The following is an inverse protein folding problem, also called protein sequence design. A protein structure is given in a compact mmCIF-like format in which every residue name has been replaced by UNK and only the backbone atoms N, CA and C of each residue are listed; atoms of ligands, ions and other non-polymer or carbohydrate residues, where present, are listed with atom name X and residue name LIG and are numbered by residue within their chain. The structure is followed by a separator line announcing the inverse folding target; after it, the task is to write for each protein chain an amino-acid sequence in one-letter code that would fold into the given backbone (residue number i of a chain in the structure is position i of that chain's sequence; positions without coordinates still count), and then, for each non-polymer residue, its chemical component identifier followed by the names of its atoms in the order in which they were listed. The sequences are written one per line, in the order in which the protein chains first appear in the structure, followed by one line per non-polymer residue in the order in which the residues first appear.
data_IF_670846497317
#
_entry.id   IF_670846497317
#
_cell.length_a   1.000
_cell.length_b   1.000
_cell.length_c   1.000
_cell.angle_alpha   90.00
_cell.angle_beta   90.00
_cell.angle_gamma   90.00
#
_symmetry.space_group_name_H-M   'P 1'
#
loop_
_entity.id
_entity.type
_entity.pdbx_description
1 polymer ?
#
# COMPACT_ATOMS: atom_id res chain seq x y z
N UNK A 1 1.52 14.18 25.60
CA UNK A 1 2.83 12.91 25.58
C UNK A 1 2.13 11.30 26.03
N UNK A 2 0.90 11.09 26.02
CA UNK A 2 0.44 10.14 26.72
C UNK A 2 0.26 9.27 25.19
N UNK A 3 -0.57 9.93 24.36
CA UNK A 3 -0.84 9.65 23.22
C UNK A 3 0.36 8.78 21.99
N UNK A 4 0.22 7.60 21.97
CA UNK A 4 1.31 7.23 21.39
C UNK A 4 1.09 6.62 19.64
N UNK A 5 -0.07 6.56 19.18
CA UNK A 5 -0.93 6.40 18.19
C UNK A 5 -2.13 6.98 17.88
N UNK A 6 -2.24 7.81 16.52
CA UNK A 6 -3.50 7.99 15.99
C UNK A 6 -4.15 7.49 14.77
N UNK A 7 -5.10 6.53 15.23
CA UNK A 7 -5.41 5.72 14.30
C UNK A 7 -6.87 6.03 14.14
N UNK A 8 -7.04 6.04 12.84
CA UNK A 8 -8.59 6.47 12.00
C UNK A 8 -9.70 5.57 12.30
N UNK A 9 -10.92 6.16 12.57
CA UNK A 9 -11.47 5.59 12.73
C UNK A 9 -12.64 4.75 12.00
N UNK A 10 -12.15 4.90 11.07
CA UNK A 10 -12.91 4.68 9.25
C UNK A 10 -11.86 5.47 7.90
N UNK A 11 -12.12 4.24 7.23
CA UNK A 11 -11.76 5.38 5.92
C UNK A 11 -12.97 5.86 5.19
N UNK A 12 -12.97 6.65 4.45
CA UNK A 12 -13.80 7.18 3.72
C UNK A 12 -13.29 8.11 2.28
N UNK A 13 -13.63 9.74 2.94
CA UNK A 13 -13.20 10.57 1.56
C UNK A 13 -12.88 11.96 2.27
N UNK A 14 -11.82 12.63 2.35
CA UNK A 14 -11.63 14.25 2.51
C UNK A 14 -10.58 14.30 3.44
N UNK A 15 -9.16 12.86 3.59
CA UNK A 15 -7.57 13.25 3.88
C UNK A 15 -6.95 14.54 2.83
N UNK A 16 -7.48 13.98 1.85
CA UNK A 16 -6.67 14.93 0.80
C UNK A 16 -6.88 16.87 1.29
N UNK A 17 -7.99 17.15 1.34
CA UNK A 17 -8.57 18.35 1.89
C UNK A 17 -7.91 18.78 3.21
N UNK A 18 -7.14 17.62 3.87
CA UNK A 18 -6.78 18.54 4.91
C UNK A 18 -5.13 18.64 5.42
N UNK A 19 -4.96 18.03 4.19
CA UNK A 19 -3.01 18.17 3.92
C UNK A 19 -2.66 19.32 3.77
N UNK A 20 -3.30 20.66 3.29
CA UNK A 20 -2.63 21.68 3.21
C UNK A 20 -2.79 22.73 4.96
N UNK A 21 -3.38 22.01 5.74
CA UNK A 21 -3.55 22.55 7.25
C UNK A 21 -2.71 21.96 7.90
N UNK A 22 -1.80 20.91 7.61
CA UNK A 22 -0.82 20.43 8.70
C UNK A 22 -0.22 20.78 8.70
N UNK A 23 0.94 20.88 9.84
CA UNK A 23 2.26 21.33 10.22
C UNK A 23 2.99 20.00 10.37
N UNK A 24 3.51 19.91 9.20
CA UNK A 24 4.28 18.42 9.49
C UNK A 24 5.50 18.66 10.52
N UNK A 25 5.98 18.98 10.86
CA UNK A 25 7.17 19.83 11.81
C UNK A 25 6.88 18.86 13.09
N UNK A 26 5.48 18.88 12.96
CA UNK A 26 5.18 18.57 14.36
C UNK A 26 5.38 16.63 14.55
N UNK A 27 5.10 16.17 13.38
CA UNK A 27 4.78 15.04 13.26
C UNK A 27 6.57 14.30 13.61
N UNK A 28 7.40 15.12 13.30
CA UNK A 28 9.39 15.07 13.68
C UNK A 28 9.63 15.66 15.10
N UNK A 29 8.69 16.11 15.74
CA UNK A 29 8.94 16.38 16.98
C UNK A 29 8.84 15.43 17.76
N UNK A 30 7.00 15.03 17.50
CA UNK A 30 6.44 14.00 18.12
C UNK A 30 5.75 12.80 17.38
N UNK A 31 6.78 12.07 17.30
CA UNK A 31 6.40 10.90 16.48
C UNK A 31 5.44 9.94 17.02
N UNK A 32 4.27 9.48 15.99
CA UNK A 32 3.68 8.68 16.33
C UNK A 32 2.91 7.56 15.45
N UNK A 33 2.79 6.36 15.75
CA UNK A 33 2.37 5.91 14.75
C UNK A 33 0.86 6.24 13.87
N UNK A 34 1.05 6.57 12.96
CA UNK A 34 -0.49 7.21 12.04
C UNK A 34 -0.85 5.48 11.68
N UNK A 35 -2.24 5.30 11.34
CA UNK A 35 -2.66 4.08 11.46
C UNK A 35 -4.15 4.53 10.48
N UNK A 36 -3.92 3.45 9.46
CA UNK A 36 -5.27 3.36 8.57
C UNK A 36 -4.85 3.00 7.21
N UNK A 37 -5.92 2.97 6.09
CA UNK A 37 -5.93 2.57 4.76
C UNK A 37 -6.96 3.27 4.30
N UNK A 38 -6.57 2.81 2.79
CA UNK A 38 -7.82 3.56 1.70
C UNK A 38 -7.19 5.31 1.74
N UNK A 39 -8.55 6.01 1.70
CA UNK A 39 -8.17 7.41 1.68
C UNK A 39 -6.79 8.00 2.90
N UNK A 40 -6.77 7.52 4.16
CA UNK A 40 -5.55 7.80 4.94
C UNK A 40 -4.43 7.35 4.25
N UNK A 41 -4.51 6.70 3.14
CA UNK A 41 -3.02 6.79 1.68
C UNK A 41 -2.76 8.34 2.05
N UNK A 42 -3.64 9.04 1.85
CA UNK A 42 -2.85 10.39 1.63
C UNK A 42 -2.61 11.42 2.84
N UNK A 43 -2.51 10.76 4.04
CA UNK A 43 -1.98 11.61 5.13
C UNK A 43 -0.63 10.76 5.56
N UNK A 44 -0.47 9.44 5.10
CA UNK A 44 0.64 7.92 5.49
C UNK A 44 1.68 9.14 4.07
N UNK A 45 1.31 8.87 2.84
CA UNK A 45 1.94 9.27 1.99
C UNK A 45 2.59 11.29 2.37
N UNK A 46 2.05 11.96 2.69
CA UNK A 46 2.21 13.44 2.75
C UNK A 46 3.05 13.63 4.10
N UNK A 47 2.89 12.67 5.66
CA UNK A 47 3.44 12.67 6.76
C UNK A 47 4.75 11.63 6.23
N UNK A 48 4.60 11.33 5.38
CA UNK A 48 6.39 10.26 5.62
C UNK A 48 7.18 11.18 4.64
N UNK A 49 6.44 11.80 3.47
CA UNK A 49 7.56 12.42 2.22
C UNK A 49 7.55 13.88 3.46
N UNK A 50 7.48 14.63 4.19
CA UNK A 50 7.25 15.97 4.71
C UNK A 50 8.05 15.83 6.02
N UNK A 51 7.63 14.76 6.39
CA UNK A 51 8.49 14.46 8.16
C UNK A 51 8.93 13.45 8.28
N UNK A 52 9.03 12.62 7.43
CA UNK A 52 10.20 11.59 7.46
C UNK A 52 9.27 10.37 8.44
N UNK A 53 8.02 10.31 8.53
CA UNK A 53 7.07 9.15 9.88
C UNK A 53 6.54 8.31 9.10
N UNK A 54 7.36 7.24 9.44
CA UNK A 54 7.16 5.61 9.33
C UNK A 54 5.19 5.48 9.91
N UNK A 55 4.56 5.45 9.17
CA UNK A 55 3.19 5.21 9.30
C UNK A 55 3.11 3.48 9.13
N UNK A 56 1.48 3.11 9.53
CA UNK A 56 0.67 2.10 9.46
C UNK A 56 -0.39 2.32 8.25
N UNK A 57 -0.30 1.57 7.08
CA UNK A 57 -1.12 0.86 6.41
C UNK A 57 -1.92 -0.19 7.11
N UNK A 58 -2.78 -0.15 7.35
CA UNK A 58 -3.75 -1.43 8.07
C UNK A 58 -5.18 -0.96 8.74
N UNK A 59 -5.59 -2.14 9.01
CA UNK A 59 -6.83 -1.75 9.73
C UNK A 59 -7.63 -0.32 10.34
N UNK A 60 -8.53 -0.27 10.01
CA UNK A 60 -9.13 0.84 11.26
C UNK A 60 -9.65 0.78 12.29
N UNK A 61 -10.16 1.50 13.29
CA UNK A 61 -10.92 1.15 14.03
C UNK A 61 -12.23 0.44 13.87
N UNK A 62 -13.14 0.91 12.74
CA UNK A 62 -14.25 0.05 12.85
C UNK A 62 -14.11 -1.23 11.82
N UNK A 63 -12.76 -1.79 11.39
CA UNK A 63 -12.43 -2.91 10.31
C UNK A 63 -11.76 -4.13 11.58
N UNK A 64 -11.28 -3.27 12.71
CA UNK A 64 -10.13 -4.01 13.47
C UNK A 64 -10.49 -5.44 14.11
N UNK A 65 -11.74 -5.11 14.44
CA UNK A 65 -12.42 -6.27 15.20
C UNK A 65 -13.10 -7.23 14.04
N UNK A 66 -13.34 -7.21 13.21
CA UNK A 66 -13.63 -7.91 12.18
C UNK A 66 -12.53 -8.40 11.04
N UNK A 67 -11.18 -8.08 11.22
CA UNK A 67 -10.09 -8.51 10.47
C UNK A 67 -9.83 -10.00 11.26
N UNK A 68 -9.29 -10.91 10.26
CA UNK A 68 -8.81 -12.37 10.46
C UNK A 68 -7.62 -12.61 11.77
N UNK A 69 -7.53 -13.07 12.33
CA UNK A 69 -6.42 -13.37 13.21
C UNK A 69 -5.01 -13.47 13.17
N UNK A 70 -4.86 -13.25 11.91
CA UNK A 70 -3.34 -12.94 11.17
C UNK A 70 -2.95 -11.65 11.45
N UNK A 71 -3.77 -11.27 10.51
CA UNK A 71 -4.20 -9.70 10.20
C UNK A 71 -4.10 -8.49 11.74
N UNK A 72 -4.86 -9.01 12.81
CA UNK A 72 -4.33 -8.88 14.21
C UNK A 72 -3.32 -8.83 14.22
N UNK A 73 -2.93 -10.09 14.26
CA UNK A 73 -1.43 -10.61 15.09
C UNK A 73 -0.48 -9.95 14.62
N UNK A 74 -0.08 -9.50 13.05
CA UNK A 74 0.51 -8.80 12.32
C UNK A 74 0.65 -7.29 12.70
N UNK A 75 -1.23 -6.72 12.58
CA UNK A 75 -0.78 -5.40 13.33
C UNK A 75 -0.09 -5.01 14.61
N UNK A 76 -0.24 -5.98 15.84
CA UNK A 76 -0.51 -5.56 17.30
C UNK A 76 1.32 -5.84 16.90
N UNK A 77 2.25 -6.92 16.24
CA UNK A 77 3.44 -6.98 16.25
C UNK A 77 4.13 -6.10 15.83
N UNK A 78 3.48 -5.24 14.57
CA UNK A 78 4.02 -4.04 14.34
C UNK A 78 3.81 -2.75 15.29
N UNK A 79 3.28 -2.46 15.73
CA UNK A 79 2.83 -1.33 16.89
C UNK A 79 3.65 -1.99 18.07
N UNK A 80 4.30 -2.93 18.03
CA UNK A 80 4.95 -3.70 19.15
C UNK A 80 6.32 -3.43 19.10
N UNK A 81 6.76 -3.36 17.77
CA UNK A 81 8.27 -3.35 17.40
C UNK A 81 9.05 -4.61 17.05
N UNK A 82 7.77 -5.45 16.72
CA UNK A 82 8.27 -6.85 16.23
C UNK A 82 7.86 -6.97 14.42
N UNK A 83 9.24 -7.14 13.98
CA UNK A 83 9.44 -6.27 12.25
C UNK A 83 9.39 -7.75 11.25
N UNK A 84 8.87 -8.93 11.92
CA UNK A 84 8.93 -10.52 11.15
C UNK A 84 8.62 -10.24 9.74
N UNK A 85 9.13 -11.24 8.65
CA UNK A 85 8.91 -10.87 7.58
C UNK A 85 7.16 -11.42 7.19
N UNK A 86 7.05 -11.32 6.07
CA UNK A 86 5.60 -11.46 5.27
C UNK A 86 6.46 -12.93 4.48
N UNK A 87 6.14 -14.43 5.41
CA UNK A 87 6.38 -15.48 4.26
C UNK A 87 4.79 -15.37 3.66
N UNK A 88 4.13 -16.04 2.35
CA UNK A 88 3.42 -15.85 1.28
C UNK A 88 3.48 -16.65 0.49
N UNK A 89 3.86 -17.90 0.92
CA UNK A 89 3.81 -19.14 0.20
C UNK A 89 2.64 -19.58 -0.30
N UNK A 90 2.09 -19.93 -1.20
CA UNK A 90 0.83 -20.35 -1.85
C UNK A 90 -0.20 -19.28 -1.91
N UNK A 91 0.04 -17.82 -1.25
CA UNK A 91 -0.97 -17.15 -1.24
C UNK A 91 -0.46 -15.74 -2.54
N UNK A 92 0.30 -15.49 -2.53
CA UNK A 92 0.75 -14.70 -3.62
C UNK A 92 0.96 -14.84 -5.25
N UNK A 93 0.73 -14.69 -6.45
CA UNK A 93 0.97 -15.02 -7.61
C UNK A 93 1.83 -13.98 -7.97
N UNK A 94 3.23 -15.00 -8.12
CA UNK A 94 4.76 -13.68 -9.11
C UNK A 94 4.38 -13.82 -10.24
N UNK A 95 4.16 -12.74 -10.80
CA UNK A 95 3.42 -12.09 -11.97
C UNK A 95 4.73 -12.23 -12.86
N UNK A 96 5.90 -11.48 -12.49
CA UNK A 96 6.96 -11.48 -12.60
C UNK A 96 8.22 -11.45 -11.56
N UNK A 97 8.97 -12.84 -11.87
CA UNK A 97 10.07 -12.99 -11.22
C UNK A 97 11.40 -12.12 -10.51
N UNK A 98 11.80 -11.92 -9.71
CA UNK A 98 13.16 -11.09 -9.32
C UNK A 98 13.51 -10.83 -7.87
N UNK A 99 14.12 -9.97 -7.41
CA UNK A 99 14.35 -9.07 -6.23
C UNK A 99 14.10 -7.49 -6.38
N UNK A 100 13.82 -7.38 -5.14
CA UNK A 100 13.53 -5.80 -5.14
C UNK A 100 13.96 -5.61 -3.54
N UNK A 101 14.74 -4.20 -3.93
CA UNK A 101 14.70 -3.91 -2.51
C UNK A 101 14.78 -2.15 -2.65
N UNK A 102 13.73 -1.70 -0.98
CA UNK A 102 13.28 -0.31 -0.82
C UNK A 102 12.24 -0.27 0.06
N UNK A 103 12.12 1.29 -0.19
CA UNK A 103 11.05 1.54 0.86
C UNK A 103 9.97 1.45 0.68
N UNK A 104 9.14 1.05 1.54
CA UNK A 104 7.84 0.51 0.73
C UNK A 104 6.76 1.67 0.87
N UNK A 105 6.19 2.04 -0.07
CA UNK A 105 4.98 2.74 -0.40
C UNK A 105 3.70 2.28 -0.67
N UNK A 106 2.97 2.12 0.42
CA UNK A 106 1.60 1.27 0.04
C UNK A 106 0.04 2.08 0.47
N UNK A 107 -0.15 1.43 -0.22
CA UNK A 107 -1.63 2.29 -0.20
C UNK A 107 -2.60 1.84 -1.21
N UNK A 108 -4.08 2.71 -1.66
CA UNK A 108 -4.98 3.12 -2.12
C UNK A 108 -4.50 3.78 -3.76
N UNK A 109 -4.80 2.51 -4.45
CA UNK A 109 -4.14 3.14 -6.21
C UNK A 109 -5.30 4.78 -6.18
N UNK A 110 -6.59 5.02 -5.93
CA UNK A 110 -7.26 6.26 -6.67
C UNK A 110 -6.64 6.83 -5.71
N UNK A 111 -6.42 6.98 -4.68
CA UNK A 111 -6.13 8.00 -3.57
C UNK A 111 -4.29 8.51 -4.26
N UNK A 112 -3.52 7.24 -4.22
CA UNK A 112 -2.66 7.67 -4.94
C UNK A 112 -2.41 8.65 -6.60
N UNK A 113 -3.18 8.15 -7.22
CA UNK A 113 -3.49 8.76 -8.45
C UNK A 113 -3.97 10.20 -8.33
N UNK A 114 -4.37 10.61 -6.91
CA UNK A 114 -5.01 12.02 -6.27
C UNK A 114 -3.51 12.84 -6.28
N UNK A 115 -2.79 12.46 -5.84
CA UNK A 115 -1.26 12.91 -5.15
C UNK A 115 -0.69 13.22 -6.45
N UNK A 116 -0.49 12.30 -7.74
CA UNK A 116 -0.07 12.58 -8.76
C UNK A 116 0.50 14.14 -9.26
N UNK A 117 1.34 15.08 -8.91
CA UNK A 117 1.70 16.38 -9.40
C UNK A 117 1.04 17.50 -8.26
N UNK A 118 1.21 17.11 -6.85
CA UNK A 118 0.31 17.63 -5.76
C UNK A 118 2.14 17.48 -4.93
N UNK A 119 2.75 18.77 -3.90
CA UNK A 119 3.34 18.89 -3.21
C UNK A 119 3.50 17.55 -2.43
N UNK A 120 1.84 16.85 -1.85
CA UNK A 120 2.29 15.31 -1.30
C UNK A 120 2.35 14.18 -1.85
N UNK A 121 2.46 14.52 -3.52
CA UNK A 121 2.89 13.04 -4.07
C UNK A 121 4.34 12.39 -3.53
N UNK A 122 3.94 10.79 -3.60
CA UNK A 122 4.53 10.20 -2.90
C UNK A 122 6.00 10.21 -3.88
N UNK A 123 7.29 10.33 -2.90
CA UNK A 123 8.40 10.03 -3.93
C UNK A 123 8.44 7.79 -4.31
N UNK A 124 7.94 8.09 -5.45
CA UNK A 124 8.27 6.49 -6.20
C UNK A 124 9.38 5.86 -6.37
N UNK A 125 10.50 6.13 -7.14
CA UNK A 125 11.67 6.05 -7.05
C UNK A 125 12.22 5.51 -6.66
N UNK A 126 12.89 3.94 -6.87
CA UNK A 126 13.20 2.69 -5.54
C UNK A 126 12.74 2.67 -4.79
N UNK A 127 11.39 2.55 -5.25
CA UNK A 127 10.45 1.95 -4.11
C UNK A 127 9.76 0.59 -4.12
N UNK A 128 10.10 -0.21 -3.65
CA UNK A 128 8.88 -1.51 -3.85
C UNK A 128 7.05 -0.79 -3.49
N UNK A 129 6.30 -0.76 -4.37
CA UNK A 129 5.22 0.01 -4.59
C UNK A 129 3.82 -1.01 -4.29
N UNK A 130 3.24 -0.63 -2.98
CA UNK A 130 2.13 -1.83 -3.26
C UNK A 130 1.02 -0.93 -3.51
N UNK A 131 0.18 -1.62 -4.34
CA UNK A 131 -1.35 -1.19 -4.50
C UNK A 131 -2.82 -1.93 -3.94
N UNK A 132 -3.69 -1.40 -3.48
CA UNK A 132 -4.92 -1.67 -3.56
C UNK A 132 -5.89 -0.89 -4.47
N UNK A 133 -7.01 -1.62 -4.32
CA UNK A 133 -8.74 -1.03 -4.55
C UNK A 133 -9.69 -0.92 -3.89
N UNK A 134 -11.04 -0.94 -3.92
CA UNK A 134 -12.32 -1.45 -3.70
C UNK A 134 -13.35 -0.43 -4.46
N UNK A 135 -14.19 -1.15 -4.77
CA UNK A 135 -15.87 -0.44 -5.75
C UNK A 135 -15.36 0.23 -6.40
N UNK A 136 -14.34 0.01 -7.53
CA UNK A 136 -14.10 0.58 -9.00
C UNK A 136 -14.02 -0.53 -9.99
N UNK A 137 -14.72 0.21 -10.70
CA UNK A 137 -14.56 -1.27 -12.01
C UNK A 137 -13.87 -0.85 -12.97
N UNK A 138 -13.62 -2.23 -13.70
CA UNK A 138 -12.02 -2.42 -14.16
C UNK A 138 -11.62 -0.62 -15.24
N UNK A 139 -12.64 -0.32 -15.78
CA UNK A 139 -11.87 0.72 -16.76
C UNK A 139 -11.39 1.99 -16.30
N UNK A 140 -12.02 2.27 -14.63
CA UNK A 140 -11.33 2.88 -14.17
C UNK A 140 -9.96 2.66 -12.97
N UNK A 141 -9.66 1.54 -13.13
CA UNK A 141 -8.59 0.82 -12.63
C UNK A 141 -7.76 0.75 -13.72
N UNK A 142 -7.85 1.02 -15.10
CA UNK A 142 -6.96 0.82 -16.27
C UNK A 142 -6.64 2.05 -16.43
N UNK A 143 -7.73 3.67 -15.99
CA UNK A 143 -7.76 4.72 -16.70
C UNK A 143 -6.07 5.02 -15.54
N UNK A 144 -6.41 4.84 -14.18
CA UNK A 144 -5.14 5.30 -13.04
C UNK A 144 -4.47 4.55 -13.27
N UNK A 145 -4.14 3.03 -13.82
CA UNK A 145 -3.08 2.33 -13.90
C UNK A 145 -1.96 2.82 -15.09
N UNK A 146 -2.97 3.42 -16.11
CA UNK A 146 -2.58 4.24 -17.64
C UNK A 146 -2.01 5.45 -16.91
N UNK A 147 -2.50 6.37 -16.30
CA UNK A 147 -1.91 7.27 -15.77
C UNK A 147 -0.90 7.34 -14.84
N UNK A 148 -0.49 6.56 -14.04
CA UNK A 148 0.74 6.56 -13.25
C UNK A 148 1.48 5.65 -14.48
N UNK A 149 1.58 5.09 -15.32
CA UNK A 149 2.58 4.29 -16.27
C UNK A 149 3.18 5.85 -16.84
N UNK A 150 2.09 6.67 -17.77
CA UNK A 150 2.58 7.31 -18.14
C UNK A 150 2.99 9.02 -17.45
N UNK A 151 2.97 9.07 -16.43
CA UNK A 151 3.54 10.01 -15.52
C UNK A 151 4.93 9.42 -14.92
N UNK A 152 5.70 7.92 -15.66
CA UNK A 152 6.60 7.82 -15.35
C UNK A 152 6.71 6.67 -14.32
N UNK A 153 5.35 6.63 -12.76
CA UNK A 153 5.65 6.28 -12.30
C UNK A 153 6.11 5.04 -11.53
N UNK A 154 5.94 4.28 -12.76
CA UNK A 154 6.48 2.87 -12.68
C UNK A 154 7.90 2.53 -12.99
N UNK A 155 8.43 4.03 -13.77
CA UNK A 155 9.98 3.45 -14.90
C UNK A 155 10.68 3.34 -13.80
N UNK A 156 10.81 3.34 -12.27
CA UNK A 156 12.51 3.44 -11.43
C UNK A 156 11.99 2.27 -10.01
N UNK A 157 10.74 1.54 -10.42
CA UNK A 157 10.44 0.80 -9.41
C UNK A 157 11.47 -0.29 -8.72
N UNK A 158 11.70 -0.57 -7.55
CA UNK A 158 12.19 -1.58 -7.14
C UNK A 158 11.36 -3.42 -7.17
N UNK A 159 9.86 -3.20 -6.84
CA UNK A 159 8.78 -3.74 -6.88
C UNK A 159 7.71 -3.14 -7.15
N UNK A 160 6.57 -4.08 -7.70
CA UNK A 160 5.60 -3.98 -7.08
C UNK A 160 4.32 -5.13 -6.84
N UNK A 161 3.53 -4.85 -6.19
CA UNK A 161 2.63 -5.74 -5.55
C UNK A 161 1.14 -5.41 -5.77
N UNK A 162 0.49 -6.12 -5.90
CA UNK A 162 -1.14 -5.83 -5.95
C UNK A 162 -1.48 -6.34 -5.26
N UNK A 163 -2.32 -5.49 -4.02
CA UNK A 163 -3.11 -6.41 -2.97
C UNK A 163 -4.57 -6.87 -3.66
N UNK A 164 -5.60 -6.34 -2.91
CA UNK A 164 -7.06 -6.93 -3.03
C UNK A 164 -7.65 -5.16 -4.07
N UNK A 165 -7.60 -5.87 -4.84
CA UNK A 165 -8.57 -5.04 -5.91
C UNK A 165 -9.95 -6.40 -6.25
N UNK A 166 -11.00 -5.34 -5.82
CA UNK A 166 -12.68 -5.60 -6.04
C UNK A 166 -13.67 -4.67 -6.43
N UNK A 167 -14.30 -5.16 -7.52
CA UNK A 167 -15.10 -4.25 -7.65
C UNK A 167 -16.96 -3.92 -7.53
N UNK A 168 -16.83 -4.02 -6.07
CA UNK A 168 -17.71 -4.63 -5.17
C UNK A 168 -18.53 -5.54 -5.37
N UNK A 169 -19.85 -5.91 -4.78
CA UNK A 169 -20.51 -6.75 -4.69
C UNK A 169 -20.64 -7.70 -6.44
N UNK A 170 -20.04 -8.63 -6.49
CA UNK A 170 -20.13 -9.84 -7.41
C UNK A 170 -19.07 -11.09 -7.76
N UNK A 171 -19.03 -11.84 -6.74
CA UNK A 171 -17.75 -12.90 -6.36
C UNK A 171 -17.49 -13.24 -8.13
N UNK A 172 -18.30 -13.82 -9.17
CA UNK A 172 -17.96 -14.47 -10.56
C UNK A 172 -17.27 -13.40 -11.31
N UNK A 173 -17.33 -12.20 -11.00
CA UNK A 173 -16.68 -11.04 -11.60
C UNK A 173 -15.21 -10.95 -11.12
N UNK A 174 -14.91 -11.29 -10.11
CA UNK A 174 -13.59 -11.25 -9.61
C UNK A 174 -12.21 -11.76 -9.86
N UNK A 175 -12.43 -13.16 -10.89
CA UNK A 175 -11.45 -13.93 -11.29
C UNK A 175 -11.34 -13.24 -12.79
N UNK A 176 -12.20 -12.71 -13.86
CA UNK A 176 -12.18 -12.06 -15.12
C UNK A 176 -11.45 -11.05 -14.72
N UNK A 177 -11.97 -10.00 -13.77
CA UNK A 177 -11.14 -8.31 -12.90
C UNK A 177 -9.88 -8.75 -12.69
N UNK A 178 -9.34 -9.95 -11.60
CA UNK A 178 -8.15 -9.93 -11.61
C UNK A 178 -7.05 -10.68 -13.03
N UNK A 179 -7.81 -11.42 -13.57
CA UNK A 179 -6.54 -11.08 -14.94
C UNK A 179 -6.84 -10.03 -15.87
N UNK A 180 -7.44 -9.19 -15.58
CA UNK A 180 -7.64 -8.48 -16.72
C UNK A 180 -6.73 -7.26 -15.93
N UNK A 181 -6.52 -7.03 -14.40
CA UNK A 181 -5.94 -6.28 -13.90
C UNK A 181 -4.25 -6.87 -13.40
N UNK A 182 -3.93 -8.20 -13.80
CA UNK A 182 -2.59 -8.64 -14.39
C UNK A 182 -2.13 -8.27 -15.20
N UNK A 183 -2.41 -8.57 -16.47
CA UNK A 183 -2.50 -8.31 -17.89
C UNK A 183 -2.00 -7.24 -17.90
N UNK A 184 -3.00 -6.48 -17.46
CA UNK A 184 -3.08 -4.67 -17.65
C UNK A 184 -1.19 -4.10 -17.18
N UNK A 185 -1.53 -5.07 -15.83
CA UNK A 185 -0.03 -4.13 -15.34
C UNK A 185 0.93 -4.28 -15.56
N UNK A 186 1.18 -5.81 -16.67
CA UNK A 186 2.25 -6.44 -17.18
C UNK A 186 2.23 -5.82 -18.47
N UNK A 187 1.47 -5.06 -19.03
CA UNK A 187 1.13 -4.41 -20.36
C UNK A 187 2.46 -3.41 -20.03
N UNK A 188 1.70 -2.45 -19.13
CA UNK A 188 2.31 -1.14 -18.52
C UNK A 188 3.71 -1.00 -17.88
N UNK A 189 3.84 -2.55 -17.80
CA UNK A 189 4.93 -2.34 -17.19
C UNK A 189 5.96 -3.37 -18.27
N UNK A 190 5.80 -3.53 -19.29
CA UNK A 190 6.52 -4.79 -19.99
C UNK A 190 7.92 -4.37 -20.37
N UNK A 191 8.48 -2.91 -20.31
CA UNK A 191 9.65 -2.34 -20.29
C UNK A 191 10.71 -2.23 -19.27
N UNK A 192 10.12 -3.07 -18.43
CA UNK A 192 10.88 -2.88 -16.65
C UNK A 192 10.80 -4.27 -16.48
N UNK A 193 12.06 -4.45 -15.62
CA UNK A 193 12.28 -5.78 -15.46
C UNK A 193 12.17 -5.72 -13.32
N UNK A 194 11.73 -4.99 -12.59
CA UNK A 194 11.32 -4.99 -10.96
C UNK A 194 10.63 -6.52 -11.24
N UNK A 195 10.65 -7.40 -10.03
CA UNK A 195 9.35 -8.31 -9.85
C UNK A 195 7.62 -7.68 -9.24
N UNK A 196 7.05 -8.32 -9.97
CA UNK A 196 5.96 -8.38 -9.49
C UNK A 196 5.13 -8.99 -9.19
N UNK A 197 4.30 -9.17 -7.86
CA UNK A 197 3.48 -9.87 -7.33
C UNK A 197 2.38 -9.48 -7.09
N UNK A 198 1.00 -10.93 -7.97
CA UNK A 198 -0.43 -10.50 -7.03
C UNK A 198 -0.98 -11.07 -5.91
N UNK A 199 -2.08 -10.95 -5.35
CA UNK A 199 -3.02 -11.35 -4.16
C UNK A 199 -2.04 -11.46 -3.28
N UNK A 200 -1.51 -10.31 -2.82
CA UNK A 200 -0.78 -10.21 -1.49
C UNK A 200 -2.08 -9.62 -0.50
N UNK A 201 -1.78 -10.63 0.39
CA UNK A 201 -3.27 -10.28 1.76
C UNK A 201 -3.40 -8.75 2.23
N UNK A 202 -3.52 -7.94 1.95
CA UNK A 202 -3.39 -6.37 2.15
C UNK A 202 -4.74 -5.41 1.26
N UNK A 203 -5.58 -4.89 1.69
CA UNK A 203 -6.27 -4.00 1.20
C UNK A 203 -7.88 -3.96 1.80
N UNK A 204 -9.29 -3.77 1.17
CA UNK A 204 -10.63 -3.91 2.08
C UNK A 204 -11.01 -4.77 2.39
N UNK A 205 -10.39 -6.29 2.12
CA UNK A 205 -11.18 -7.56 2.39
C UNK A 205 -10.97 -8.04 4.08
N UNK A 206 -11.26 -9.21 4.80
CA UNK A 206 -10.91 -9.57 6.22
C UNK A 206 -9.15 -10.09 6.05
N UNK A 207 -8.65 -9.86 4.92
CA UNK A 207 -7.49 -10.61 4.78
C UNK A 207 -6.68 -9.04 4.60
N UNK A 208 -6.49 -8.22 5.34
CA UNK A 208 -5.78 -6.87 5.73
C UNK A 208 -4.80 -6.91 6.55
N UNK A 209 -3.43 -7.31 6.04
CA UNK A 209 -2.07 -7.56 6.79
C UNK A 209 -1.58 -5.77 6.96
N UNK A 210 -1.35 -5.51 7.88
CA UNK A 210 -0.81 -4.00 8.28
C UNK A 210 0.61 -4.02 7.93
N UNK A 211 0.73 -3.32 6.64
CA UNK A 211 2.14 -2.97 6.28
C UNK A 211 2.88 -1.53 6.64
N UNK A 212 3.66 -1.17 6.90
CA UNK A 212 4.89 -0.26 7.39
C UNK A 212 4.98 0.34 6.44
N UNK A 213 4.48 1.70 6.16
CA UNK A 213 4.61 2.92 5.08
C UNK A 213 6.05 3.68 5.09
N UNK A 214 6.68 3.72 4.18
CA UNK A 214 8.42 4.23 4.51
C UNK A 214 9.56 3.50 4.61
N UNK A 215 8.99 1.86 5.23
CA UNK A 215 10.03 1.12 5.87
C UNK A 215 11.05 0.59 4.22
N UNK A 216 12.12 0.30 4.88
CA UNK A 216 13.08 -0.25 4.05
C UNK A 216 12.44 -2.01 3.85
N UNK A 217 12.28 -2.36 3.09
CA UNK A 217 11.83 -3.92 2.71
C UNK A 217 13.12 -4.46 1.45
N UNK A 218 12.81 -5.93 1.53
CA UNK A 218 13.58 -6.50 0.68
C UNK A 218 12.08 -7.66 -0.13
N UNK A 219 11.85 -7.93 -1.41
CA UNK A 219 10.87 -8.87 -2.00
C UNK A 219 11.83 -9.66 -2.14
N UNK A 220 11.62 -11.18 -2.42
CA UNK A 220 11.94 -12.14 -3.20
C UNK A 220 11.51 -13.34 -3.33
N UNK A 221 11.47 -13.40 -5.34
CA UNK A 221 9.85 -14.02 -5.42
C UNK A 221 10.23 -15.75 -5.52
N UNK A 222 11.43 -15.58 -5.05
CA UNK A 222 12.02 -17.16 -5.18
C UNK A 222 11.62 -18.31 -3.57
N UNK A 223 11.47 -17.34 -2.74
CA UNK A 223 10.66 -17.76 -1.40
C UNK A 223 9.62 -17.24 -0.89
N UNK A 224 9.11 -16.42 -1.99
CA UNK A 224 7.64 -15.15 -1.76
C UNK A 224 7.63 -14.45 -0.41
N UNK A 225 9.06 -14.29 0.62
CA UNK A 225 9.26 -13.45 1.06
C UNK A 225 9.35 -11.72 1.18
N UNK A 226 8.95 -11.09 1.64
CA UNK A 226 8.64 -9.88 1.84
C UNK A 226 9.34 -9.71 3.43
N UNK A 227 10.61 -9.55 3.03
CA UNK A 227 11.64 -8.91 5.01
C UNK A 227 11.69 -7.63 4.94
N UNK A 228 11.68 -6.94 6.24
CA UNK A 228 11.31 -6.14 6.49
C UNK A 228 12.55 -5.26 7.20
N UNK A 229 13.20 -4.15 6.71
CA UNK A 229 14.48 -4.11 7.57
C UNK A 229 13.94 -2.21 8.25
N UNK A 230 13.87 -2.89 9.86
CA UNK A 230 13.66 -1.44 10.63
C UNK A 230 15.00 -0.60 11.19
N UNK A 231 14.38 0.71 10.73
CA UNK A 231 15.66 1.25 10.64
C UNK A 231 16.25 2.10 12.27
#
# INVERSE_FOLDING_TARGET
EEVKALMAVRGGYGCLRMLGCLEFSRFQTHPKWLIGFSDLTALLAATFMNAGLIGLHGPVVSSLAASDALSKKRFFSLLTGSFLPYVLKDKVTVLRSGTGRGRIVAGNLTTICHLIGTPWEPALTGTILLLEDTGEPMYKIDRMLTQLAWAGRFDNLTGLVLGTFDAGDRAVRDQLFQHQLFERVLELTAHTDFPIWGNFPFGHLSENQAIPYGMEAAMESGTTELTLYPG
#
